data_IF_145617526891
#
_entry.id   IF_145617526891
#
_cell.length_a   1.000
_cell.length_b   1.000
_cell.length_c   1.000
_cell.angle_alpha   90.00
_cell.angle_beta   90.00
_cell.angle_gamma   90.00
#
_symmetry.space_group_name_H-M   'P 1'
#
loop_
_entity.id
_entity.type
_entity.pdbx_description
1 polymer ?
#
# COMPACT_ATOMS: atom_id res chain seq x y z
N UNK A 1 8.91 4.36 -4.42
CA UNK A 1 10.11 4.29 -4.66
C UNK A 1 11.22 3.17 -4.11
N UNK A 2 11.68 2.97 -2.89
CA UNK A 2 12.48 2.48 -2.62
C UNK A 2 12.03 0.77 -2.64
N UNK A 3 10.94 0.35 -2.72
CA UNK A 3 10.31 -1.23 -2.78
C UNK A 3 10.57 -1.55 -4.61
N UNK A 4 10.43 -0.28 -5.65
CA UNK A 4 10.16 -0.34 -6.75
C UNK A 4 12.08 -0.80 -6.89
N UNK A 5 12.92 0.42 -6.65
CA UNK A 5 14.40 0.03 -7.11
C UNK A 5 14.87 -1.43 -6.72
N UNK A 6 14.03 -1.69 -5.44
CA UNK A 6 14.59 -3.04 -4.89
C UNK A 6 14.37 -4.21 -5.46
N UNK A 7 12.75 -4.17 -6.26
CA UNK A 7 12.96 -5.16 -7.17
C UNK A 7 13.22 -4.88 -8.68
N UNK A 8 13.73 -4.10 -9.03
CA UNK A 8 14.74 -3.51 -10.36
C UNK A 8 15.87 -4.07 -9.94
N UNK A 9 16.35 -4.13 -9.09
CA UNK A 9 18.23 -4.73 -8.46
C UNK A 9 18.04 -6.26 -8.09
N UNK A 10 17.09 -6.89 -7.58
CA UNK A 10 17.05 -8.25 -7.82
C UNK A 10 16.12 -9.32 -8.65
N UNK A 11 15.86 -8.42 -9.88
CA UNK A 11 15.22 -9.13 -10.80
C UNK A 11 15.29 -10.52 -11.09
N UNK A 12 17.13 -10.69 -11.39
CA UNK A 12 17.72 -11.85 -12.16
C UNK A 12 17.64 -13.11 -10.65
N UNK A 13 17.01 -12.69 -9.95
CA UNK A 13 16.86 -13.94 -8.49
C UNK A 13 15.45 -13.78 -8.13
N UNK A 14 15.65 -14.94 -7.16
CA UNK A 14 13.86 -14.62 -6.15
C UNK A 14 14.68 -13.63 -5.19
N UNK A 15 13.53 -12.86 -4.74
CA UNK A 15 13.46 -12.08 -3.71
C UNK A 15 12.27 -12.35 -2.94
N UNK A 16 12.91 -11.51 -1.55
CA UNK A 16 11.49 -11.36 -0.55
C UNK A 16 11.59 -10.37 -0.11
N UNK A 17 10.63 -9.45 -0.86
CA UNK A 17 9.83 -8.09 0.02
C UNK A 17 9.06 -8.02 1.32
N UNK A 18 8.82 -7.30 2.21
CA UNK A 18 8.55 -7.16 3.19
C UNK A 18 8.06 -5.92 3.31
N UNK A 19 6.61 -4.83 2.83
CA UNK A 19 6.96 -3.81 2.76
C UNK A 19 5.32 -3.16 4.03
N UNK A 20 5.63 -3.01 4.88
CA UNK A 20 4.73 -2.67 6.00
C UNK A 20 4.78 -1.02 6.07
N UNK A 21 3.76 -0.80 5.60
CA UNK A 21 3.16 0.79 5.24
C UNK A 21 2.65 0.88 6.50
N UNK A 22 3.20 2.25 7.54
CA UNK A 22 2.50 2.28 8.03
C UNK A 22 0.93 3.23 8.39
N UNK A 23 0.58 3.68 6.87
CA UNK A 23 -0.63 4.22 6.93
C UNK A 23 -1.30 2.82 6.86
N UNK A 24 -2.50 3.12 6.93
CA UNK A 24 -3.12 4.24 7.86
C UNK A 24 -3.47 4.50 9.23
N UNK A 25 -2.51 4.09 9.71
CA UNK A 25 -1.96 4.50 11.35
C UNK A 25 -2.13 5.86 11.70
N UNK A 26 -2.94 6.43 12.57
CA UNK A 26 -2.75 7.66 12.99
C UNK A 26 -1.42 8.21 13.51
N UNK A 27 -1.16 9.65 13.51
CA UNK A 27 -1.59 9.92 13.01
C UNK A 27 -1.55 10.37 11.52
N UNK A 28 -2.88 10.17 10.92
CA UNK A 28 -2.97 9.96 9.83
C UNK A 28 -2.04 11.00 8.28
N UNK A 29 -1.88 10.81 7.23
CA UNK A 29 -1.31 11.96 6.58
C UNK A 29 -1.88 11.43 5.11
N UNK A 30 -1.80 12.59 4.27
CA UNK A 30 -1.77 12.01 2.61
C UNK A 30 -1.46 13.35 2.05
N UNK A 31 -0.58 13.47 1.08
CA UNK A 31 -0.24 13.57 0.15
C UNK A 31 -0.89 14.98 -0.29
N UNK A 32 -0.31 15.79 -1.32
CA UNK A 32 -0.88 16.85 -1.36
C UNK A 32 -1.96 16.42 -2.69
N UNK A 33 -1.72 15.56 -3.52
CA UNK A 33 -2.18 14.69 -4.33
C UNK A 33 -3.63 13.92 -4.35
N UNK A 34 -3.60 13.56 -2.97
CA UNK A 34 -4.70 12.43 -2.54
C UNK A 34 -5.40 13.35 -1.32
N UNK A 35 -4.99 14.60 -0.63
CA UNK A 35 -5.84 15.19 0.60
C UNK A 35 -7.03 15.83 -0.04
N UNK A 36 -8.21 15.61 0.33
CA UNK A 36 -9.69 15.90 0.31
C UNK A 36 -9.97 15.39 -1.13
N UNK A 37 -9.60 14.23 -1.54
CA UNK A 37 -10.28 13.59 -2.65
C UNK A 37 -11.35 12.76 -2.44
N UNK A 38 -10.82 12.06 -1.19
CA UNK A 38 -11.78 10.41 -0.95
C UNK A 38 -13.15 11.58 -0.08
N UNK A 39 -13.98 10.47 -0.31
CA UNK A 39 -15.46 10.85 0.35
C UNK A 39 -15.19 10.26 1.72
N UNK A 40 -14.51 9.61 2.16
CA UNK A 40 -13.88 9.08 3.41
C UNK A 40 -13.08 9.57 4.53
N UNK A 41 -12.89 11.27 3.61
CA UNK A 41 -11.98 12.04 4.67
C UNK A 41 -10.50 11.61 4.82
N UNK A 42 -9.85 12.35 5.50
CA UNK A 42 -8.74 11.48 5.77
C UNK A 42 -7.98 10.50 5.46
N UNK A 43 -8.81 9.57 6.33
CA UNK A 43 -8.75 7.87 6.24
C UNK A 43 -8.49 7.64 5.09
N UNK A 44 -9.64 7.99 3.99
CA UNK A 44 -10.08 7.53 2.76
C UNK A 44 -9.00 7.86 1.84
N UNK A 45 -8.55 9.51 2.27
CA UNK A 45 -7.19 9.69 1.14
C UNK A 45 -5.91 9.01 1.30
N UNK A 46 -5.46 8.40 2.83
CA UNK A 46 -4.48 7.76 2.62
C UNK A 46 -4.61 6.55 2.24
N UNK A 47 -5.82 5.68 2.53
CA UNK A 47 -5.94 4.45 2.05
C UNK A 47 -5.92 4.62 0.42
N UNK A 48 -6.26 5.87 -0.21
CA UNK A 48 -6.24 5.72 -2.03
C UNK A 48 -4.72 6.16 -2.43
N UNK A 49 -4.06 6.79 -1.33
CA UNK A 49 -2.90 6.75 -1.85
C UNK A 49 -1.60 5.75 -1.13
N UNK A 50 -2.23 5.28 -0.72
CA UNK A 50 -1.80 3.46 -0.14
C UNK A 50 -2.13 2.49 -0.87
N UNK A 51 -3.33 2.50 -2.13
CA UNK A 51 -3.85 1.73 -3.10
C UNK A 51 -3.30 2.21 -4.03
N UNK A 52 -2.76 3.54 -4.42
CA UNK A 52 -2.34 3.79 -5.32
C UNK A 52 -0.48 3.27 -5.65
N UNK A 53 0.36 3.49 -3.96
CA UNK A 53 1.37 3.32 -3.93
C UNK A 53 1.53 1.62 -4.12
N UNK A 54 0.73 0.83 -4.08
CA UNK A 54 0.85 -1.27 -4.24
C UNK A 54 0.61 -0.81 -5.55
N UNK A 55 -0.24 -0.47 -5.92
CA UNK A 55 -0.62 -0.56 -7.73
C UNK A 55 0.92 -0.09 -8.64
N UNK A 56 1.41 1.13 -8.43
CA UNK A 56 2.77 1.23 -8.70
C UNK A 56 3.82 0.28 -8.64
N UNK A 57 3.92 -0.95 -7.38
CA UNK A 57 4.49 -1.64 -7.63
C UNK A 57 4.33 -3.41 -8.88
N UNK A 58 2.61 -3.54 -8.56
CA UNK A 58 2.67 -4.32 -9.66
C UNK A 58 2.47 -4.13 -11.10
N UNK A 59 2.57 -2.46 -11.07
CA UNK A 59 3.09 -2.11 -12.48
C UNK A 59 4.20 -2.49 -12.88
N UNK A 60 5.38 -2.27 -12.22
CA UNK A 60 6.70 -2.16 -11.72
C UNK A 60 6.76 -4.00 -12.16
N UNK A 61 6.61 -5.07 -11.28
CA UNK A 61 6.48 -6.04 -12.01
C UNK A 61 5.89 -6.81 -12.99
N UNK A 62 4.80 -5.74 -13.29
CA UNK A 62 4.65 -6.30 -15.18
C UNK A 62 5.55 -5.89 -15.98
N UNK A 63 5.96 -4.64 -15.90
CA UNK A 63 7.04 -3.86 -16.65
C UNK A 63 8.39 -4.71 -16.61
N UNK A 64 8.41 -5.82 -15.78
CA UNK A 64 9.79 -6.27 -15.77
C UNK A 64 9.62 -7.77 -16.03
N UNK A 65 8.11 -8.36 -16.32
CA UNK A 65 7.83 -9.68 -16.88
C UNK A 65 8.13 -10.48 -15.05
N UNK A 66 7.81 -9.92 -14.38
CA UNK A 66 7.73 -10.81 -13.25
C UNK A 66 6.39 -11.27 -12.49
N UNK A 67 5.05 -10.65 -12.53
CA UNK A 67 3.98 -11.01 -12.43
C UNK A 67 3.68 -12.90 -12.34
N UNK A 68 3.57 -13.47 -13.19
CA UNK A 68 3.76 -14.14 -13.30
C UNK A 68 4.46 -15.37 -12.13
N UNK A 69 6.02 -14.75 -11.50
CA UNK A 69 6.61 -15.29 -11.24
C UNK A 69 6.64 -14.97 -9.29
N UNK A 70 5.71 -14.38 -8.78
CA UNK A 70 5.61 -13.24 -8.14
C UNK A 70 4.42 -13.49 -7.12
N UNK A 71 4.50 -14.17 -6.08
CA UNK A 71 3.50 -14.24 -4.97
C UNK A 71 3.51 -13.15 -4.51
N UNK A 72 2.26 -12.48 -4.60
CA UNK A 72 1.76 -11.06 -3.22
C UNK A 72 0.29 -11.33 -2.67
N UNK A 73 1.04 -10.82 -1.72
CA UNK A 73 -0.06 -11.16 -0.30
C UNK A 73 -0.15 -9.70 0.00
N UNK A 74 -1.39 -9.41 0.16
CA UNK A 74 -1.33 -8.12 0.84
C UNK A 74 -2.43 -8.63 2.43
N UNK A 75 -2.11 -7.63 3.34
CA UNK A 75 -2.81 -8.01 4.63
C UNK A 75 -2.63 -7.10 5.67
N UNK A 76 -4.06 -6.38 6.20
CA UNK A 76 -3.26 -5.93 7.73
C UNK A 76 -3.22 -6.36 8.57
N UNK A 77 -2.33 -6.52 10.33
CA UNK A 77 -2.22 -6.60 11.05
C UNK A 77 -3.27 -6.82 12.01
N UNK A 78 -4.02 -5.97 11.85
CA UNK A 78 -5.46 -5.83 12.68
C UNK A 78 -6.60 -5.25 12.08
N UNK A 79 -7.43 -5.15 12.78
CA UNK A 79 -9.23 -4.67 12.65
C UNK A 79 -9.11 -3.16 12.40
N UNK A 80 -9.87 -2.41 12.45
CA UNK A 80 -10.14 -0.67 12.35
C UNK A 80 -10.11 -0.22 13.51
N UNK A 81 -9.62 0.62 13.26
CA UNK A 81 -9.28 1.93 14.64
C UNK A 81 -10.43 3.25 14.16
N UNK A 82 -10.72 3.76 15.06
CA UNK A 82 -12.15 5.39 14.71
C UNK A 82 -11.87 6.45 13.44
N UNK A 83 -11.78 5.39 12.21
CA UNK A 83 -12.56 6.28 11.25
C UNK A 83 -11.06 5.47 9.77
N UNK A 84 -11.63 4.52 9.40
CA UNK A 84 -11.38 3.32 9.88
C UNK A 84 -11.73 2.37 11.05
N UNK A 85 -12.90 2.35 11.53
CA UNK A 85 -13.57 2.43 12.94
C UNK A 85 -13.89 0.74 13.10
N UNK A 86 -13.75 0.47 14.42
CA UNK A 86 -14.34 -1.03 14.31
C UNK A 86 -15.98 -0.83 15.19
N UNK A 87 -16.33 0.33 15.75
CA UNK A 87 -17.62 0.85 16.24
C UNK A 87 -17.48 0.75 17.49
N UNK A 88 -18.72 0.87 18.42
CA UNK A 88 -18.29 0.43 19.88
C UNK A 88 -18.28 -0.43 20.19
N UNK A 89 -18.92 -1.87 19.41
CA UNK A 89 -18.37 -2.98 19.46
C UNK A 89 -19.54 -3.70 18.45
N UNK A 90 -19.00 -3.74 17.30
CA UNK A 90 -20.02 -4.31 15.50
C UNK A 90 -21.06 -3.15 15.44
#
# INVERSE_FOLDING_TARGET
REAQAFIREHRGEPFFLYLAHPMPHEPMHASEDFRGQSKAGLYGDAVEELDWSVGQLLDTLQELDLDEKTLVLFTSDNGPWWQGSPGLTR
#
